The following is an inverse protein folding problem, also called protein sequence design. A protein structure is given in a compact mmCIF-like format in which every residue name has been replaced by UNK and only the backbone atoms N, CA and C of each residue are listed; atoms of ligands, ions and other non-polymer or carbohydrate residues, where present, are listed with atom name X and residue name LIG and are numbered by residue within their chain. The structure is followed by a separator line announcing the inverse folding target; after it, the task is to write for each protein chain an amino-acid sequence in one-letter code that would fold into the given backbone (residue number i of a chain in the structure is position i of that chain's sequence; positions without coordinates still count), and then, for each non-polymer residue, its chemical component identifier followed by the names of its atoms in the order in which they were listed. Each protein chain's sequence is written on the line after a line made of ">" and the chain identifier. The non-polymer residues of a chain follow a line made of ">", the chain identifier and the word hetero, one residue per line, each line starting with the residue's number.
data_IF_191187261569
#
_entry.id   IF_191187261569
#
_cell.length_a   1.000
_cell.length_b   1.000
_cell.length_c   1.000
_cell.angle_alpha   90.00
_cell.angle_beta   90.00
_cell.angle_gamma   90.00
#
_symmetry.space_group_name_H-M   'P 1'
#
loop_
_entity.id
_entity.type
_entity.pdbx_description
1 polymer ?
#
# COMPACT_ATOMS: atom_id res chain seq x y z
N UNK A 1 -28.27 22.92 11.93
CA UNK A 1 -27.94 22.32 10.76
C UNK A 1 -26.81 21.27 11.17
N UNK A 2 -27.34 20.20 11.38
CA UNK A 2 -26.48 18.98 12.01
C UNK A 2 -25.20 19.03 11.33
N UNK A 3 -24.17 18.59 12.01
CA UNK A 3 -22.60 18.15 11.61
C UNK A 3 -22.75 17.08 11.33
N UNK A 4 -23.03 16.87 9.59
CA UNK A 4 -23.02 15.62 9.08
C UNK A 4 -21.45 15.38 8.72
N UNK A 5 -21.07 15.07 9.64
CA UNK A 5 -20.19 14.54 9.59
C UNK A 5 -19.36 12.78 9.31
N UNK A 6 -19.30 12.65 8.19
CA UNK A 6 -18.76 11.00 7.71
C UNK A 6 -18.71 10.35 8.99
N UNK A 7 -18.79 9.00 8.99
CA UNK A 7 -18.08 7.77 10.01
C UNK A 7 -16.48 8.34 9.66
N UNK A 8 -15.74 8.31 10.90
CA UNK A 8 -13.96 8.14 10.36
C UNK A 8 -13.78 7.52 9.53
N UNK A 9 -13.95 6.46 8.91
CA UNK A 9 -13.51 5.26 7.63
C UNK A 9 -14.15 5.76 6.30
N UNK A 10 -14.90 6.59 6.44
CA UNK A 10 -15.91 7.17 4.99
C UNK A 10 -14.56 8.41 5.11
N UNK A 11 -14.31 8.97 5.85
CA UNK A 11 -13.78 10.13 6.22
C UNK A 11 -12.00 9.70 5.96
N UNK A 12 -11.68 8.33 5.98
CA UNK A 12 -9.89 8.02 5.83
C UNK A 12 -10.09 7.66 4.06
N UNK A 13 -11.22 7.33 3.57
CA UNK A 13 -10.88 7.35 2.71
C UNK A 13 -11.42 8.50 1.26
N UNK A 14 -12.31 9.25 2.10
CA UNK A 14 -12.19 10.46 1.19
C UNK A 14 -10.70 10.77 1.00
N UNK A 15 -10.14 10.91 1.73
CA UNK A 15 -8.67 11.88 2.06
C UNK A 15 -7.69 10.82 1.81
N UNK A 16 -8.37 9.33 1.66
CA UNK A 16 -6.91 9.00 0.54
C UNK A 16 -7.18 9.17 -0.99
N UNK A 17 -8.45 9.22 -1.03
CA UNK A 17 -8.98 9.66 -2.82
C UNK A 17 -8.20 10.69 -2.77
N UNK A 18 -8.15 11.98 -1.78
CA UNK A 18 -7.90 13.47 -2.28
C UNK A 18 -6.29 12.97 -2.52
N UNK A 19 -5.74 12.38 -1.90
CA UNK A 19 -4.15 11.72 -2.08
C UNK A 19 -3.89 11.39 -3.08
N UNK A 20 -4.63 9.86 -3.67
CA UNK A 20 -4.48 9.40 -4.64
C UNK A 20 -4.79 9.97 -5.84
N UNK A 21 -5.56 11.16 -6.44
CA UNK A 21 -5.60 12.11 -7.33
C UNK A 21 -4.54 13.07 -7.16
N UNK A 22 -4.13 13.42 -5.57
CA UNK A 22 -2.36 14.53 -6.16
C UNK A 22 -1.43 13.84 -6.37
N UNK A 23 -1.19 12.58 -5.87
CA UNK A 23 -0.32 11.75 -6.48
C UNK A 23 -0.04 11.30 -8.00
N UNK A 24 -1.12 11.19 -8.36
CA UNK A 24 -2.04 11.12 -10.05
C UNK A 24 -1.52 12.63 -10.70
N UNK A 25 -1.20 13.79 -10.22
CA UNK A 25 -0.85 14.78 -10.88
C UNK A 25 -2.40 15.84 -10.49
N UNK A 26 -3.37 15.26 -11.03
CA UNK A 26 -4.59 15.98 -10.51
C UNK A 26 -5.87 15.23 -10.92
N UNK A 27 -6.92 16.24 -10.94
CA UNK A 27 -8.15 15.45 -11.10
C UNK A 27 -8.51 15.39 -12.73
N UNK A 28 -8.09 16.37 -13.30
CA UNK A 28 -8.30 16.00 -14.85
C UNK A 28 -7.34 14.62 -15.57
N UNK A 29 -6.23 14.15 -15.11
CA UNK A 29 -5.92 13.26 -15.26
C UNK A 29 -6.26 12.05 -15.12
N UNK A 30 -6.85 12.09 -13.69
CA UNK A 30 -7.71 10.49 -13.29
C UNK A 30 -9.08 10.62 -14.08
N UNK A 31 -9.46 12.10 -14.01
CA UNK A 31 -11.25 11.43 -15.10
C UNK A 31 -11.00 11.13 -16.64
N UNK A 32 -9.59 11.47 -17.14
CA UNK A 32 -9.30 10.95 -18.49
C UNK A 32 -9.35 9.31 -17.83
N UNK A 33 -8.06 8.88 -16.95
CA UNK A 33 -8.21 7.38 -17.03
C UNK A 33 -9.70 6.39 -16.46
N UNK A 34 -10.27 7.64 -16.27
CA UNK A 34 -11.26 6.50 -15.16
C UNK A 34 -12.24 6.33 -15.86
N UNK A 35 -12.94 7.38 -16.48
CA UNK A 35 -14.29 8.41 -17.48
C UNK A 35 -15.05 8.82 -16.33
N UNK A 36 -14.69 9.19 -15.28
CA UNK A 36 -15.56 10.07 -14.63
C UNK A 36 -15.30 11.37 -14.61
N UNK A 37 -16.49 12.14 -14.09
CA UNK A 37 -16.26 13.77 -13.78
C UNK A 37 -15.53 14.26 -13.31
N UNK A 38 -15.11 14.96 -13.27
CA UNK A 38 -14.16 16.00 -12.03
C UNK A 38 -15.09 16.11 -10.87
N UNK A 39 -15.99 16.81 -11.18
CA UNK A 39 -16.91 16.87 -9.94
C UNK A 39 -17.51 15.75 -9.12
N UNK A 40 -17.44 14.31 -9.75
CA UNK A 40 -17.65 13.03 -9.11
C UNK A 40 -16.59 12.53 -8.51
N UNK A 41 -15.21 12.69 -8.97
CA UNK A 41 -13.86 12.53 -8.42
C UNK A 41 -13.82 13.95 -7.35
N UNK A 42 -14.00 15.14 -7.34
CA UNK A 42 -13.81 15.73 -6.45
C UNK A 42 -15.12 15.83 -5.23
N UNK A 43 -16.06 15.34 -5.75
CA UNK A 43 -16.50 14.67 -4.06
C UNK A 43 -16.39 13.40 -3.30
N UNK A 44 -15.83 12.40 -3.95
CA UNK A 44 -15.26 11.16 -3.64
C UNK A 44 -13.89 11.83 -2.81
N UNK A 45 -13.59 12.36 -3.02
CA UNK A 45 -12.17 13.35 -2.30
C UNK A 45 -12.61 14.40 -0.86
N UNK A 46 -13.86 14.33 -1.04
CA UNK A 46 -14.40 14.89 0.21
C UNK A 46 -14.63 14.66 1.40
N UNK A 47 -14.46 14.90 2.59
CA UNK A 47 -15.36 14.53 3.71
C UNK A 47 -16.56 14.55 4.06
N UNK A 48 -17.43 15.53 3.03
CA UNK A 48 -18.63 16.87 3.40
C UNK A 48 -20.07 15.68 2.18
N UNK A 49 -18.80 14.79 1.93
CA UNK A 49 -19.84 13.66 0.53
C UNK A 49 -19.77 12.53 0.70
N UNK A 50 -20.97 11.64 0.85
CA UNK A 50 -20.84 10.20 0.86
C UNK A 50 -20.25 9.10 -0.23
N UNK A 51 -20.13 10.06 -1.35
CA UNK A 51 -19.91 9.53 -2.76
C UNK A 51 -18.43 8.81 -2.42
N UNK A 52 -18.25 7.57 -3.17
CA UNK A 52 -16.67 6.88 -3.03
C UNK A 52 -16.61 6.24 -4.57
N UNK A 53 -15.20 6.16 -4.66
CA UNK A 53 -14.77 5.30 -5.94
C UNK A 53 -14.86 3.63 -6.04
N UNK A 54 -14.85 3.63 -7.08
CA UNK A 54 -15.09 2.28 -7.05
C UNK A 54 -13.91 1.18 -7.23
N UNK A 55 -13.62 0.24 -6.96
CA UNK A 55 -12.45 -0.93 -6.86
C UNK A 55 -11.72 -0.82 -8.28
N UNK A 56 -12.62 -0.36 -9.44
CA UNK A 56 -11.90 -0.61 -10.30
C UNK A 56 -11.32 1.12 -10.59
N UNK A 57 -12.35 1.85 -10.18
CA UNK A 57 -10.94 3.04 -10.34
C UNK A 57 -10.17 3.69 -9.11
N UNK A 58 -10.29 3.03 -8.11
CA UNK A 58 -9.01 3.33 -7.19
C UNK A 58 -7.85 2.18 -7.94
N UNK A 59 -7.77 1.48 -7.96
CA UNK A 59 -6.88 0.70 -8.85
C UNK A 59 -6.31 1.71 -10.34
N UNK A 60 -7.34 2.18 -11.03
CA UNK A 60 -6.37 2.81 -11.67
C UNK A 60 -5.87 4.39 -11.61
N UNK A 61 -6.60 4.93 -10.50
CA UNK A 61 -6.20 6.00 -10.08
C UNK A 61 -4.91 5.74 -8.91
N UNK A 62 -4.95 4.91 -8.32
CA UNK A 62 -3.46 4.68 -7.75
C UNK A 62 -1.94 3.96 -8.53
N UNK A 63 -2.84 3.47 -9.63
CA UNK A 63 -1.69 2.88 -10.55
C UNK A 63 -1.17 4.19 -11.73
N UNK A 64 -1.72 5.44 -11.35
CA UNK A 64 -1.34 6.91 -11.66
C UNK A 64 0.23 7.16 -11.05
N UNK A 65 -0.07 6.69 -9.84
CA UNK A 65 0.85 7.57 -8.85
C UNK A 65 2.21 7.29 -8.64
N UNK A 66 2.79 7.44 -7.93
CA UNK A 66 4.80 7.20 -8.04
C UNK A 66 5.00 5.46 -8.15
N UNK A 67 5.36 4.93 -9.12
CA UNK A 67 6.02 3.86 -9.54
C UNK A 67 6.05 3.02 -7.89
N UNK A 68 6.74 3.97 -7.02
CA UNK A 68 7.26 3.62 -5.55
C UNK A 68 6.90 3.56 -4.41
N UNK A 69 5.55 4.42 -4.62
CA UNK A 69 3.90 4.26 -3.86
C UNK A 69 3.64 3.26 -3.37
N UNK A 70 3.10 3.41 -2.16
CA UNK A 70 2.39 2.38 -1.51
C UNK A 70 0.43 2.88 -2.10
N UNK A 71 0.17 2.19 -3.06
CA UNK A 71 -1.38 2.25 -3.19
C UNK A 71 -2.18 2.92 -2.67
N UNK A 72 -3.05 4.15 -1.91
CA UNK A 72 -3.73 5.39 -1.12
C UNK A 72 -4.96 4.73 -0.88
N UNK A 73 -5.41 4.39 -2.01
CA UNK A 73 -7.03 4.40 -2.12
C UNK A 73 -7.22 2.77 -1.47
N UNK A 74 -6.41 1.85 -2.06
CA UNK A 74 -6.53 0.56 -1.83
C UNK A 74 -6.09 0.27 -0.74
N UNK A 75 -4.80 1.01 0.01
CA UNK A 75 -4.33 0.69 1.51
C UNK A 75 -5.19 1.25 2.86
N UNK A 76 -6.07 2.58 2.28
CA UNK A 76 -7.21 2.77 3.23
C UNK A 76 -8.07 1.59 2.88
N UNK A 77 -8.71 1.44 2.04
CA UNK A 77 -9.80 -0.07 1.99
C UNK A 77 -9.03 -1.15 2.68
N UNK A 78 -7.82 -1.62 2.96
CA UNK A 78 -7.64 -2.67 3.04
C UNK A 78 -7.25 -2.72 4.81
N UNK A 79 -6.63 -0.98 5.28
CA UNK A 79 -6.54 -0.64 6.52
C UNK A 79 -8.13 -0.79 7.74
N UNK A 80 -9.09 -0.79 6.06
CA UNK A 80 -10.48 -0.68 7.07
C UNK A 80 -10.99 -2.12 7.28
N UNK A 81 -10.17 -2.89 6.98
CA UNK A 81 -10.43 -4.81 6.99
C UNK A 81 -9.69 -5.09 7.71
N UNK A 82 -8.77 -4.41 8.70
CA UNK A 82 -7.56 -5.13 9.52
C UNK A 82 -6.32 -5.19 8.67
N UNK A 83 -6.73 -5.13 7.06
CA UNK A 83 -5.43 -6.12 6.31
C UNK A 83 -4.22 -5.14 5.51
N UNK A 84 -3.37 -5.34 5.03
CA UNK A 84 -2.20 -4.61 4.40
C UNK A 84 -2.34 -4.94 3.24
N UNK A 85 -1.97 -3.24 2.24
CA UNK A 85 -1.63 -3.87 0.79
C UNK A 85 -0.41 -4.21 0.58
N UNK A 86 0.01 -4.96 -0.24
CA UNK A 86 1.87 -5.20 -0.15
C UNK A 86 2.17 -5.38 -1.76
N UNK A 87 2.75 -4.06 -2.20
CA UNK A 87 3.04 -4.42 -3.67
C UNK A 87 4.00 -5.12 -3.74
N UNK A 88 3.41 -6.19 -4.72
CA UNK A 88 4.32 -7.13 -5.22
C UNK A 88 5.57 -6.75 -6.26
N UNK A 89 6.54 -7.28 -5.73
CA UNK A 89 7.97 -7.04 -6.48
C UNK A 89 7.83 -7.37 -8.01
N UNK A 90 8.36 -6.53 -8.56
CA UNK A 90 8.66 -6.72 -10.09
C UNK A 90 9.10 -8.16 -10.65
N UNK A 91 8.56 -8.92 -10.88
CA UNK A 91 8.87 -10.65 -11.66
C UNK A 91 9.92 -10.42 -11.96
N UNK A 92 11.33 -11.22 -11.45
CA UNK A 92 12.59 -10.94 -12.26
C UNK A 92 12.64 -12.06 -13.00
N UNK A 93 12.98 -11.27 -14.46
CA UNK A 93 12.52 -12.76 -15.64
C UNK A 93 13.63 -13.96 -15.24
N UNK A 94 14.68 -14.18 -14.23
CA UNK A 94 15.59 -15.03 -14.01
C UNK A 94 14.68 -15.80 -12.80
N UNK A 95 14.70 -17.47 -13.11
CA UNK A 95 14.61 -18.42 -11.81
C UNK A 95 15.55 -18.30 -10.94
N UNK A 96 15.00 -17.02 -9.89
CA UNK A 96 15.49 -16.89 -8.78
C UNK A 96 14.79 -18.22 -7.71
N UNK A 97 15.56 -19.48 -7.89
CA UNK A 97 14.78 -20.39 -7.20
C UNK A 97 14.90 -20.17 -5.82
N UNK A 98 13.79 -20.98 -5.17
CA UNK A 98 13.37 -20.67 -3.96
C UNK A 98 14.50 -20.35 -2.87
N UNK A 99 15.36 -21.16 -3.09
CA UNK A 99 16.90 -20.75 -2.12
C UNK A 99 16.69 -19.38 -2.17
N UNK A 100 17.13 -18.46 -3.38
CA UNK A 100 17.60 -17.20 -3.74
C UNK A 100 16.50 -16.15 -3.10
N UNK A 101 14.79 -16.57 -2.67
CA UNK A 101 14.14 -15.85 -2.39
C UNK A 101 13.91 -15.83 -0.50
N UNK A 102 14.67 -17.55 -0.24
CA UNK A 102 14.63 -17.65 1.18
C UNK A 102 15.85 -16.94 1.73
N UNK A 103 16.86 -17.16 1.09
CA UNK A 103 17.99 -15.85 1.63
C UNK A 103 17.95 -14.61 1.43
N UNK A 104 17.39 -13.73 0.55
CA UNK A 104 16.73 -12.73 0.71
C UNK A 104 15.96 -12.09 2.17
N UNK A 105 14.79 -13.41 1.89
CA UNK A 105 14.11 -13.00 3.66
C UNK A 105 14.72 -13.06 4.95
N UNK A 106 15.82 -14.07 4.82
CA UNK A 106 17.04 -14.14 5.84
C UNK A 106 17.52 -13.04 6.22
N UNK A 107 17.90 -11.81 5.14
CA UNK A 107 18.85 -10.75 4.70
C UNK A 107 17.76 -10.04 5.68
N UNK A 108 16.66 -9.82 5.07
CA UNK A 108 15.72 -8.72 5.42
C UNK A 108 15.32 -8.36 6.77
N UNK A 109 14.76 -10.11 7.44
CA UNK A 109 14.94 -9.93 8.78
C UNK A 109 15.56 -9.42 9.70
N UNK A 110 16.70 -10.05 9.42
CA UNK A 110 18.05 -9.29 9.86
C UNK A 110 18.26 -7.78 9.92
N UNK A 111 18.07 -6.94 8.96
CA UNK A 111 17.99 -6.04 8.75
C UNK A 111 16.94 -5.16 9.31
N UNK A 112 15.83 -5.68 9.89
CA UNK A 112 14.67 -5.24 10.48
C UNK A 112 14.77 -5.65 11.92
N UNK A 113 15.26 -6.68 11.97
CA UNK A 113 15.56 -7.00 13.68
C UNK A 113 16.53 -5.64 14.49
N UNK A 114 17.59 -5.66 13.22
CA UNK A 114 18.89 -4.73 13.78
C UNK A 114 18.01 -3.05 13.55
N UNK A 115 17.33 -2.93 12.91
CA UNK A 115 16.67 -1.58 12.91
C UNK A 115 15.59 -1.40 14.23
N UNK A 116 14.88 -2.13 14.10
CA UNK A 116 14.15 -2.69 16.01
C UNK A 116 15.22 -2.05 17.29
N UNK A 117 16.27 -3.20 17.14
CA UNK A 117 17.33 -3.14 18.19
C UNK A 117 17.91 -1.80 18.32
N UNK A 118 18.15 -0.97 17.41
CA UNK A 118 18.74 0.28 17.04
C UNK A 118 17.97 1.31 17.38
N UNK A 119 16.33 1.24 17.21
CA UNK A 119 15.69 2.25 17.91
C UNK A 119 15.44 1.97 19.42
N UNK A 120 14.87 1.16 19.54
CA UNK A 120 14.44 0.51 21.01
C UNK A 120 15.95 0.62 22.41
N UNK A 121 17.22 0.46 21.35
CA UNK A 121 17.97 1.30 22.57
C UNK A 121 18.59 2.82 22.50
N UNK A 122 18.14 3.49 21.62
CA UNK A 122 18.46 5.01 21.29
C UNK A 122 17.74 5.95 21.80
N UNK A 123 15.95 5.04 22.69
CA UNK A 123 15.13 5.57 23.37
C UNK A 123 15.53 6.24 24.65
N UNK A 124 15.82 7.52 25.16
CA UNK A 124 16.81 8.21 26.33
C UNK A 124 15.57 7.61 27.77
N UNK A 125 14.51 7.11 28.16
CA UNK A 125 13.37 7.19 28.64
C UNK A 125 12.97 5.44 28.68
N UNK A 126 13.76 4.69 28.93
CA UNK A 126 13.69 3.04 28.97
C UNK A 126 12.71 2.24 28.11
N UNK A 127 12.89 2.24 26.73
CA UNK A 127 12.76 2.07 25.49
C UNK A 127 11.95 0.97 25.44
N UNK A 128 10.63 1.20 25.56
CA UNK A 128 9.75 0.26 25.74
C UNK A 128 8.51 0.52 24.40
N UNK A 129 8.41 2.04 23.74
CA UNK A 129 7.73 2.80 22.85
C UNK A 129 8.36 3.34 21.50
N UNK A 130 8.01 3.14 20.23
CA UNK A 130 8.28 4.06 19.11
C UNK A 130 8.21 5.09 19.50
N UNK A 131 9.08 6.04 18.86
CA UNK A 131 8.42 7.58 18.62
C UNK A 131 8.31 7.34 17.14
N UNK A 132 7.15 8.22 17.01
CA UNK A 132 6.67 8.18 15.54
C UNK A 132 7.70 8.65 14.25
N UNK A 133 8.96 9.24 14.72
CA UNK A 133 9.90 9.28 13.92
C UNK A 133 10.66 7.60 13.84
N UNK A 134 10.98 7.22 14.90
CA UNK A 134 11.12 6.17 14.71
C UNK A 134 10.73 4.80 14.20
N UNK A 135 9.39 5.07 14.25
CA UNK A 135 8.04 4.43 13.40
C UNK A 135 8.35 4.28 11.79
N UNK A 136 8.71 5.84 11.69
CA UNK A 136 8.49 6.29 10.36
C UNK A 136 9.54 5.70 9.39
N UNK A 137 10.91 6.00 10.41
CA UNK A 137 12.25 5.07 9.95
C UNK A 137 12.48 3.57 9.57
N UNK A 138 11.35 2.88 10.56
CA UNK A 138 11.31 1.44 10.41
C UNK A 138 10.70 0.98 9.34
N UNK A 139 9.35 1.51 9.39
CA UNK A 139 8.48 1.39 7.81
C UNK A 139 9.33 0.21 6.62
N UNK A 140 10.45 1.31 5.94
CA UNK A 140 10.80 0.94 4.46
C UNK A 140 11.61 -0.52 5.38
N UNK A 141 12.26 -0.76 5.93
CA UNK A 141 12.87 -2.31 6.20
C UNK A 141 11.47 -3.21 6.32
N UNK A 142 10.46 -2.87 7.40
CA UNK A 142 9.16 -3.87 6.99
C UNK A 142 9.06 -4.03 5.65
N UNK A 143 8.59 -3.29 4.93
CA UNK A 143 8.25 -3.08 3.38
C UNK A 143 9.00 -3.75 2.44
N UNK A 144 10.61 -3.53 2.82
CA UNK A 144 11.43 -4.98 2.53
C UNK A 144 10.99 -6.36 2.28
N UNK A 145 11.07 -6.66 4.11
CA UNK A 145 10.82 -8.14 4.66
C UNK A 145 9.41 -8.49 3.79
N UNK A 146 8.48 -7.87 4.04
CA UNK A 146 6.86 -7.80 2.98
C UNK A 146 7.28 -8.12 1.67
N UNK A 147 8.07 -7.40 1.02
CA UNK A 147 8.55 -7.76 -0.15
C UNK A 147 8.90 -9.13 -0.40
N UNK A 148 9.91 -9.67 0.02
CA UNK A 148 10.76 -10.47 0.14
C UNK A 148 9.63 -12.19 0.50
N UNK A 149 8.77 -11.41 1.54
CA UNK A 149 7.83 -12.66 1.73
C UNK A 149 6.87 -13.07 0.87
N UNK A 150 6.27 -12.14 -0.17
CA UNK A 150 5.47 -11.83 -1.16
C UNK A 150 6.24 -12.45 -2.14
N UNK A 151 7.87 -12.73 -2.66
CA UNK A 151 8.27 -12.99 -3.86
C UNK A 151 8.25 -14.45 -3.34
N UNK A 152 8.16 -15.08 -2.08
CA UNK A 152 8.08 -16.53 -1.89
C UNK A 152 6.67 -17.21 -2.28
N UNK A 153 5.98 -15.95 -1.74
CA UNK A 153 4.28 -16.46 -2.30
C UNK A 153 4.11 -16.58 -3.76
N UNK A 154 4.42 -15.77 -4.10
CA UNK A 154 4.16 -15.66 -6.05
C UNK A 154 4.85 -16.88 -6.17
N UNK A 155 6.01 -17.35 -6.30
CA UNK A 155 6.60 -18.25 -6.74
C UNK A 155 6.01 -19.37 -6.51
N UNK A 156 5.70 -19.68 -5.49
CA UNK A 156 4.59 -20.83 -5.09
C UNK A 156 3.53 -20.72 -5.53
N UNK A 157 2.76 -19.76 -5.94
CA UNK A 157 1.35 -19.74 -6.45
C UNK A 157 1.48 -19.80 -7.78
N UNK A 158 2.82 -19.54 -8.58
CA UNK A 158 2.69 -19.55 -9.83
C UNK A 158 3.29 -20.95 -10.17
N UNK A 159 4.07 -21.68 -9.28
CA UNK A 159 3.87 -23.43 -9.58
C UNK A 159 3.12 -24.14 -8.92
N UNK A 160 2.17 -24.03 -8.15
CA UNK A 160 0.42 -24.51 -7.62
C UNK A 160 -0.36 -24.15 -8.85
N UNK A 161 -0.43 -23.33 -9.65
CA UNK A 161 -1.27 -22.77 -10.84
C UNK A 161 -1.52 -23.88 -12.01
N UNK A 162 -2.31 -24.63 -11.79
CA UNK A 162 -2.79 -25.73 -13.09
C UNK A 162 -2.14 -25.43 -14.49
N UNK A 163 -1.69 -25.65 -15.49
CA UNK A 163 -1.47 -25.17 -16.61
C UNK A 163 -2.74 -24.85 -17.30
N UNK A 164 -2.96 -23.63 -17.94
CA UNK A 164 -4.01 -22.77 -18.75
C UNK A 164 -4.81 -23.49 -19.77
N UNK A 165 -5.54 -24.12 -20.07
CA UNK A 165 -6.46 -24.58 -21.12
C UNK A 165 -5.84 -23.80 -22.47
N UNK A 166 -4.94 -24.97 -23.56
CA UNK A 166 -4.81 -23.59 -24.95
C UNK A 166 -6.21 -23.34 -25.66
N UNK A 167 -5.85 -21.87 -25.99
CA UNK A 167 -7.10 -20.94 -26.10
C UNK A 167 -7.60 -21.72 -27.67
#
# INVERSE_FOLDING_TARGET
>A
MSDNTLPIDERRLAEATKRAIKAAGNLAICADETGLSDSHLSRCSSINHRDSISIRDAVRIDALGDERGVPHVLSAMASILGCVVITLPEPVSDDRCLQGAVIELATELGDVARAVSESLCGSSDGGAELTAREAEALLPFVADLERATARIRHHAETKARPPEPPA
#
